data_IF_538584640019
#
_entry.id   IF_538584640019
#
_cell.length_a   1.000
_cell.length_b   1.000
_cell.length_c   1.000
_cell.angle_alpha   90.00
_cell.angle_beta   90.00
_cell.angle_gamma   90.00
#
_symmetry.space_group_name_H-M   'P 1'
#
loop_
_entity.id
_entity.type
_entity.pdbx_description
1 polymer ?
#
# COMPACT_ATOMS: atom_id res chain seq x y z
N UNK A 1 22.67 13.18 -14.84
CA UNK A 1 22.04 14.71 -14.54
C UNK A 1 21.94 14.66 -13.20
N UNK A 2 22.09 15.78 -12.68
CA UNK A 2 22.07 16.35 -10.76
C UNK A 2 21.29 17.55 -11.01
N UNK A 3 20.19 17.45 -11.10
CA UNK A 3 19.66 18.76 -10.36
C UNK A 3 19.87 19.31 -8.99
N UNK A 4 20.00 20.97 -8.31
CA UNK A 4 20.27 21.18 -7.44
C UNK A 4 19.04 21.66 -6.61
N UNK A 5 18.27 20.20 -5.58
CA UNK A 5 17.05 20.41 -4.77
C UNK A 5 17.39 21.60 -4.16
N UNK A 6 16.73 22.58 -4.14
CA UNK A 6 17.40 23.85 -3.04
C UNK A 6 16.09 23.64 -2.18
N UNK A 7 15.86 22.91 -1.44
CA UNK A 7 14.67 23.10 -0.60
C UNK A 7 14.91 24.28 0.51
N UNK A 8 14.28 24.39 2.01
CA UNK A 8 14.36 25.18 2.72
C UNK A 8 14.84 23.89 3.76
N UNK A 9 16.66 24.19 4.60
CA UNK A 9 17.42 23.11 4.58
C UNK A 9 16.14 22.11 6.22
N UNK A 10 16.58 21.19 6.72
CA UNK A 10 16.13 20.64 7.77
C UNK A 10 17.12 20.69 8.60
N UNK A 11 16.92 21.70 9.31
CA UNK A 11 17.66 21.72 10.70
C UNK A 11 16.78 20.47 12.16
N UNK A 12 17.83 20.13 13.19
CA UNK A 12 17.55 19.54 14.37
C UNK A 12 16.31 20.27 15.28
N UNK A 13 16.60 21.49 15.10
CA UNK A 13 15.72 22.28 15.76
C UNK A 13 14.10 22.66 15.46
N UNK A 14 13.80 22.23 14.21
CA UNK A 14 12.52 22.05 13.23
C UNK A 14 12.15 20.58 13.69
N UNK A 15 12.55 19.69 14.68
CA UNK A 15 12.33 18.17 14.65
C UNK A 15 10.65 18.65 15.88
N UNK A 16 9.96 17.55 15.18
CA UNK A 16 9.37 17.11 16.05
C UNK A 16 9.77 16.05 17.36
N UNK A 17 8.87 16.08 18.21
CA UNK A 17 9.72 15.17 19.13
C UNK A 17 9.73 13.81 19.21
N UNK A 18 8.58 13.48 18.41
CA UNK A 18 8.08 11.95 18.08
C UNK A 18 8.08 11.61 16.75
N UNK A 19 8.51 10.26 15.97
CA UNK A 19 8.76 10.39 14.69
C UNK A 19 7.33 10.26 13.79
N UNK A 20 6.49 9.87 14.77
CA UNK A 20 5.14 9.76 13.91
C UNK A 20 4.67 10.91 13.73
N UNK A 21 4.89 12.08 14.52
CA UNK A 21 4.40 13.31 14.78
C UNK A 21 5.22 14.24 13.42
N UNK A 22 6.29 13.64 13.62
CA UNK A 22 7.09 14.04 12.18
C UNK A 22 6.71 13.84 11.12
N UNK A 23 6.23 12.14 11.01
CA UNK A 23 5.37 11.72 10.13
C UNK A 23 3.67 12.71 9.55
N UNK A 24 3.07 12.47 10.40
CA UNK A 24 2.10 13.52 10.68
C UNK A 24 2.17 14.87 9.71
N UNK A 25 3.18 15.33 10.48
CA UNK A 25 3.13 16.82 9.64
C UNK A 25 3.64 17.19 8.54
N UNK A 26 4.58 16.12 8.27
CA UNK A 26 5.32 16.12 6.47
C UNK A 26 4.09 15.27 5.50
N UNK A 27 3.62 14.34 6.29
CA UNK A 27 2.20 13.75 5.25
C UNK A 27 1.33 15.04 4.88
N UNK A 28 0.92 15.76 5.98
CA UNK A 28 -0.36 16.64 5.66
C UNK A 28 0.46 17.90 4.42
N UNK A 29 1.83 18.64 5.04
CA UNK A 29 2.44 18.89 3.57
C UNK A 29 2.51 18.74 2.49
N UNK A 30 2.59 17.43 2.16
CA UNK A 30 2.79 16.20 1.50
C UNK A 30 1.72 16.17 -0.15
N UNK A 31 0.32 16.18 1.21
CA UNK A 31 -0.96 16.03 0.47
C UNK A 31 -1.45 17.43 0.19
N UNK A 32 -1.02 18.55 0.69
CA UNK A 32 -0.87 20.50 0.53
C UNK A 32 -0.14 20.82 -1.00
N UNK A 33 0.90 19.82 -1.32
CA UNK A 33 1.41 20.40 -1.99
C UNK A 33 1.17 20.36 -3.56
N UNK A 34 0.18 19.74 -3.86
CA UNK A 34 -0.15 18.51 -5.03
C UNK A 34 0.67 18.21 -5.75
N UNK A 35 1.27 17.06 -4.16
CA UNK A 35 1.84 16.25 -5.23
C UNK A 35 0.42 15.18 -5.51
N UNK A 36 0.64 14.51 -6.63
CA UNK A 36 0.05 13.20 -7.15
C UNK A 36 0.13 11.89 -6.22
N UNK A 37 -0.77 11.16 -5.62
CA UNK A 37 -0.96 10.26 -4.76
C UNK A 37 0.18 10.11 -3.60
N UNK A 38 0.31 10.99 -2.74
CA UNK A 38 0.88 11.63 -1.36
C UNK A 38 1.45 10.44 -0.96
N UNK A 39 0.05 9.43 -0.96
CA UNK A 39 -0.04 8.29 -0.29
C UNK A 39 0.34 6.83 -0.96
N UNK A 40 1.03 6.98 -1.96
CA UNK A 40 1.46 5.89 -2.52
C UNK A 40 3.16 5.70 -2.03
N UNK A 41 3.30 4.27 -1.39
CA UNK A 41 4.50 3.76 -0.80
C UNK A 41 4.84 2.87 -1.64
N UNK A 42 6.09 2.85 -1.47
CA UNK A 42 7.23 1.67 -1.91
C UNK A 42 7.39 0.68 -0.79
N UNK A 43 6.73 -0.79 -0.81
CA UNK A 43 7.31 -1.65 0.23
C UNK A 43 8.06 -2.72 -0.47
N UNK A 44 9.03 -2.93 0.53
CA UNK A 44 10.31 -3.76 0.19
C UNK A 44 10.25 -4.90 0.80
N UNK A 45 9.69 -5.86 0.34
CA UNK A 45 9.73 -7.18 1.44
C UNK A 45 11.20 -8.27 0.23
N UNK A 46 10.96 -9.38 0.94
CA UNK A 46 12.36 -10.30 0.81
C UNK A 46 11.67 -11.92 1.11
N UNK A 47 12.21 -12.86 0.13
CA UNK A 47 12.06 -14.09 0.52
C UNK A 47 12.82 -14.48 1.55
N UNK A 48 12.47 -16.05 1.79
CA UNK A 48 13.21 -17.28 2.80
C UNK A 48 14.24 -16.78 2.25
N UNK A 49 15.05 -16.94 1.47
CA UNK A 49 16.46 -17.16 1.02
C UNK A 49 16.95 -15.56 1.23
N UNK A 50 15.99 -14.42 1.14
CA UNK A 50 16.43 -13.28 1.40
C UNK A 50 16.66 -12.49 -0.03
N UNK A 51 16.17 -12.64 -0.88
CA UNK A 51 15.93 -11.84 -2.37
C UNK A 51 15.33 -10.86 -2.24
N UNK A 52 15.80 -9.90 -2.34
CA UNK A 52 14.20 -8.61 -2.26
C UNK A 52 14.00 -8.42 -3.26
N UNK A 53 12.25 -7.80 -3.24
CA UNK A 53 11.74 -7.80 -4.41
C UNK A 53 10.44 -6.29 -3.91
N UNK A 54 10.17 -5.82 -4.74
CA UNK A 54 9.53 -4.37 -4.05
C UNK A 54 8.58 -3.91 -5.26
N UNK A 55 7.25 -3.26 -4.79
CA UNK A 55 6.09 -2.53 -5.55
C UNK A 55 5.87 -1.24 -5.05
N UNK A 56 4.80 -0.55 -5.31
CA UNK A 56 3.83 0.33 -5.09
C UNK A 56 2.59 0.21 -4.29
N UNK A 57 2.32 -0.08 -3.22
CA UNK A 57 0.85 -0.14 -2.39
C UNK A 57 0.10 1.37 -2.12
N UNK A 58 -0.55 1.58 -1.67
CA UNK A 58 -1.53 2.68 -1.27
C UNK A 58 -1.44 2.61 0.54
N UNK A 59 -1.09 3.67 1.22
CA UNK A 59 -1.30 3.90 3.05
C UNK A 59 -2.49 4.24 2.70
N UNK A 60 -2.96 3.53 4.12
CA UNK A 60 -4.52 3.57 4.33
C UNK A 60 -5.07 4.25 5.17
N UNK A 61 -3.74 4.30 6.48
CA UNK A 61 -3.98 4.54 7.71
C UNK A 61 -2.70 4.50 8.53
N UNK A 62 -2.20 5.49 9.66
CA UNK A 62 -1.22 5.32 10.24
C UNK A 62 -1.36 5.63 11.73
N UNK A 63 -0.92 4.83 12.45
CA UNK A 63 -1.06 5.47 13.90
C UNK A 63 -0.11 5.25 14.78
N UNK A 64 0.11 5.30 16.74
CA UNK A 64 1.06 4.87 16.87
C UNK A 64 1.76 3.06 16.85
N UNK A 65 1.13 2.47 16.86
CA UNK A 65 1.01 0.94 16.09
C UNK A 65 2.00 0.72 14.88
N UNK A 66 1.88 1.78 13.78
CA UNK A 66 2.54 1.75 13.02
C UNK A 66 1.86 2.35 11.37
N UNK A 67 1.87 1.67 10.05
CA UNK A 67 1.44 1.94 8.94
C UNK A 67 0.71 0.72 8.19
N UNK A 68 -0.07 1.34 7.82
CA UNK A 68 -1.49 0.32 7.58
C UNK A 68 -1.59 0.50 5.82
N UNK A 69 -1.42 -1.00 5.34
CA UNK A 69 -1.76 -1.02 3.73
C UNK A 69 -2.57 -2.29 3.38
N UNK A 70 -3.61 -2.67 1.98
CA UNK A 70 -4.14 -3.78 2.10
C UNK A 70 -3.54 -4.29 0.94
N UNK A 71 -3.54 -5.97 0.68
CA UNK A 71 -3.15 -6.57 -0.44
C UNK A 71 -3.86 -7.74 -0.34
N UNK A 72 -3.65 -8.62 -1.49
CA UNK A 72 -4.04 -9.85 -1.19
C UNK A 72 -3.09 -10.91 -0.49
N UNK A 73 -3.18 -11.45 0.44
CA UNK A 73 -2.29 -12.22 1.14
C UNK A 73 -1.43 -13.88 0.34
N UNK A 74 -2.45 -14.11 -0.96
CA UNK A 74 -1.99 -14.83 -1.78
C UNK A 74 -0.80 -14.53 -2.44
N UNK A 75 -0.45 -12.91 -2.62
CA UNK A 75 0.21 -12.45 -3.56
C UNK A 75 1.60 -13.03 -3.59
N UNK A 76 2.67 -12.55 -4.31
CA UNK A 76 4.26 -12.35 -4.08
C UNK A 76 4.41 -11.78 -2.50
N UNK A 77 3.88 -10.67 -2.18
CA UNK A 77 4.49 -9.68 -1.19
C UNK A 77 3.62 -10.41 -0.31
N UNK A 78 3.08 -10.85 -0.20
CA UNK A 78 2.05 -11.95 1.24
C UNK A 78 2.88 -13.05 1.96
N UNK A 79 3.40 -13.44 0.50
CA UNK A 79 3.42 -14.87 0.92
C UNK A 79 5.02 -14.54 1.41
N UNK A 80 5.85 -13.44 0.45
CA UNK A 80 7.26 -13.24 1.39
C UNK A 80 7.02 -13.02 2.55
N UNK A 81 6.33 -11.56 3.15
CA UNK A 81 5.85 -11.70 4.42
C UNK A 81 5.48 -12.58 5.73
N UNK A 82 4.87 -13.62 4.89
CA UNK A 82 4.85 -14.29 5.57
C UNK A 82 5.85 -15.32 6.20
N UNK A 83 6.70 -15.66 5.29
CA UNK A 83 8.46 -16.28 5.39
C UNK A 83 9.07 -14.80 6.22
N UNK A 84 9.15 -14.04 5.51
CA UNK A 84 10.32 -13.27 6.57
C UNK A 84 9.21 -11.97 6.63
N UNK A 85 8.85 -11.34 8.00
CA UNK A 85 8.29 -10.71 8.46
C UNK A 85 8.68 -9.01 8.01
N UNK A 86 9.81 -8.92 7.89
CA UNK A 86 10.69 -7.40 7.84
C UNK A 86 10.44 -6.85 6.58
N UNK A 87 9.85 -5.59 6.43
CA UNK A 87 9.65 -4.72 5.72
C UNK A 87 10.47 -3.22 5.26
N UNK A 88 10.35 -2.60 4.33
CA UNK A 88 10.56 -1.32 4.51
C UNK A 88 9.26 -0.66 3.34
N UNK A 89 9.49 0.70 3.73
CA UNK A 89 8.49 1.43 3.51
C UNK A 89 9.18 2.38 3.18
N UNK A 90 9.47 3.09 1.19
CA UNK A 90 9.74 4.57 1.53
C UNK A 90 8.54 5.08 0.17
N UNK A 91 8.63 6.29 1.13
CA UNK A 91 7.76 7.03 0.60
C UNK A 91 8.37 8.32 -0.46
N UNK A 92 8.02 8.14 -1.79
CA UNK A 92 8.97 8.45 -2.81
C UNK A 92 8.54 10.48 -2.78
N UNK A 93 8.59 11.24 -2.05
CA UNK A 93 7.72 12.83 -2.46
C UNK A 93 9.27 13.30 -2.94
N UNK A 94 10.28 12.47 -3.88
CA UNK A 94 11.35 12.94 -4.45
C UNK A 94 10.85 14.66 -5.49
N UNK A 95 9.70 15.01 -5.80
CA UNK A 95 9.03 16.36 -6.81
C UNK A 95 8.98 16.94 -5.63
N UNK A 96 9.03 17.09 -4.67
CA UNK A 96 9.01 17.96 -3.36
C UNK A 96 10.76 18.15 -2.19
N UNK A 97 11.12 17.35 -3.01
CA UNK A 97 13.12 16.83 -2.45
C UNK A 97 12.47 16.48 -1.14
N UNK A 98 11.54 15.56 -0.79
CA UNK A 98 11.35 14.67 0.29
C UNK A 98 11.39 13.50 0.06
N UNK A 99 12.19 12.39 1.39
CA UNK A 99 11.89 10.71 1.62
C UNK A 99 11.82 10.45 2.66
N UNK A 100 10.49 9.45 2.85
CA UNK A 100 10.29 8.71 4.23
C UNK A 100 10.74 7.72 4.05
N UNK A 101 11.81 7.08 5.14
CA UNK A 101 12.02 5.52 4.94
C UNK A 101 11.30 4.82 6.72
N UNK A 102 10.71 3.73 6.31
CA UNK A 102 10.09 3.16 7.31
C UNK A 102 10.82 1.51 7.40
N UNK A 103 11.41 1.05 8.76
CA UNK A 103 11.75 0.00 8.57
C UNK A 103 11.09 -0.62 9.82
N UNK A 104 10.48 -2.05 9.69
CA UNK A 104 9.94 -2.29 10.56
C UNK A 104 9.34 -3.85 10.09
N UNK A 105 8.60 -4.85 11.45
CA UNK A 105 7.64 -5.47 10.79
C UNK A 105 6.38 -5.60 10.58
N UNK A 106 6.53 -6.34 9.15
CA UNK A 106 4.62 -6.40 8.59
C UNK A 106 4.01 -7.33 9.84
N UNK A 107 2.75 -7.08 9.94
CA UNK A 107 1.68 -8.29 11.27
C UNK A 107 0.39 -7.88 10.22
N UNK A 108 -0.48 -8.73 10.45
CA UNK A 108 -1.59 -8.99 9.94
C UNK A 108 -2.97 -8.25 10.84
N UNK A 109 -3.26 -7.19 10.06
CA UNK A 109 -4.55 -6.50 10.73
C UNK A 109 -5.73 -7.22 10.78
N UNK A 110 -6.75 -6.79 11.99
CA UNK A 110 -7.95 -7.74 12.81
C UNK A 110 -8.86 -8.44 11.56
N UNK A 111 -9.44 -9.52 11.00
CA UNK A 111 -10.07 -9.42 10.48
C UNK A 111 -11.35 -8.74 10.15
N UNK A 112 -11.80 -8.37 11.02
CA UNK A 112 -12.85 -6.87 11.44
C UNK A 112 -12.76 -5.79 10.52
N UNK A 113 -11.11 -5.50 10.81
CA UNK A 113 -10.55 -4.37 10.24
C UNK A 113 -10.35 -4.34 8.59
N UNK A 114 -10.18 -5.50 7.94
CA UNK A 114 -10.19 -5.92 7.28
C UNK A 114 -11.66 -5.99 6.10
N UNK A 115 -12.39 -6.48 6.67
CA UNK A 115 -14.11 -6.48 6.38
C UNK A 115 -14.46 -4.81 5.96
N UNK A 116 -14.10 -4.26 7.26
CA UNK A 116 -14.72 -2.81 7.61
C UNK A 116 -13.82 -2.07 6.24
N UNK A 117 -12.43 -2.17 5.58
CA UNK A 117 -12.15 -1.22 4.91
C UNK A 117 -12.20 -1.90 3.60
N UNK A 118 -13.17 -3.39 3.69
CA UNK A 118 -13.53 -3.64 1.92
C UNK A 118 -14.37 -3.62 1.89
N UNK A 119 -15.16 -2.94 2.91
CA UNK A 119 -16.91 -2.15 2.52
C UNK A 119 -16.76 -0.98 1.79
N UNK A 120 -15.69 -0.20 2.27
CA UNK A 120 -15.51 1.27 1.71
C UNK A 120 -14.95 1.44 0.18
N UNK A 121 -14.57 0.35 -0.42
CA UNK A 121 -13.94 0.33 -1.66
C UNK A 121 -15.22 0.18 -2.78
N UNK A 122 -14.84 1.06 -3.81
CA UNK A 122 -15.82 1.18 -5.07
C UNK A 122 -15.90 -0.47 -4.99
N UNK A 123 -17.52 -0.79 -5.80
CA UNK A 123 -17.96 -1.84 -6.26
C UNK A 123 -17.26 -2.60 -6.81
N UNK A 124 -15.96 -2.18 -8.15
CA UNK A 124 -15.29 -2.40 -8.87
C UNK A 124 -14.58 -2.99 -8.79
N UNK A 125 -13.63 -2.32 -7.42
CA UNK A 125 -12.73 -2.46 -6.99
C UNK A 125 -12.52 -4.06 -6.02
N UNK A 126 -13.79 -3.82 -5.25
CA UNK A 126 -14.59 -4.89 -4.48
C UNK A 126 -14.22 -6.21 -5.49
N UNK A 127 -15.30 -6.44 -7.02
CA UNK A 127 -15.19 -7.48 -7.58
C UNK A 127 -13.51 -7.35 -8.35
N UNK A 128 -12.71 -6.69 -8.61
CA UNK A 128 -11.37 -6.90 -8.87
C UNK A 128 -10.55 -7.79 -8.04
N UNK A 129 -10.92 -7.35 -6.41
CA UNK A 129 -10.37 -8.22 -5.27
C UNK A 129 -10.25 -9.75 -5.96
N UNK A 130 -11.66 -9.95 -6.02
CA UNK A 130 -12.23 -11.17 -6.12
C UNK A 130 -11.52 -12.03 -7.55
N UNK A 131 -11.46 -11.14 -8.84
CA UNK A 131 -11.40 -11.44 -9.67
C UNK A 131 -9.81 -11.72 -10.30
N UNK A 132 -8.83 -10.95 -9.56
CA UNK A 132 -7.36 -11.34 -9.52
C UNK A 132 -6.53 -11.92 -8.51
N UNK A 133 -6.52 -13.32 -8.76
CA UNK A 133 -5.15 -14.11 -8.06
C UNK A 133 -4.32 -13.39 -8.19
N UNK A 134 -4.04 -12.11 -7.53
CA UNK A 134 -3.02 -11.53 -7.51
C UNK A 134 -1.18 -12.04 -7.33
N UNK A 135 -0.93 -12.11 -8.72
CA UNK A 135 1.32 -12.32 -9.14
C UNK A 135 1.03 -14.32 -9.15
N UNK A 136 -0.37 -14.54 -9.73
CA UNK A 136 -0.14 -15.80 -10.25
C UNK A 136 0.12 -15.53 -11.73
N UNK A 137 0.47 -16.09 -12.83
CA UNK A 137 0.32 -16.39 -14.16
C UNK A 137 -0.95 -16.76 -14.47
N UNK A 138 -1.23 -15.75 -15.79
CA UNK A 138 -2.74 -16.05 -16.28
C UNK A 138 -2.54 -16.76 -17.69
N UNK A 139 -3.47 -16.78 -18.58
CA UNK A 139 -3.18 -17.15 -19.88
C UNK A 139 -3.05 -15.99 -20.37
N UNK A 140 -4.11 -15.42 -20.91
CA UNK A 140 -4.58 -13.97 -21.35
C UNK A 140 -5.38 -12.78 -20.72
N UNK A 141 -5.50 -11.88 -21.59
CA UNK A 141 -5.92 -10.81 -20.89
C UNK A 141 -7.77 -10.97 -20.71
N UNK A 142 -7.84 -11.92 -21.74
CA UNK A 142 -9.55 -11.76 -21.93
C UNK A 142 -10.07 -13.02 -21.10
N UNK A 143 -9.04 -13.67 -20.02
CA UNK A 143 -9.42 -14.59 -18.83
C UNK A 143 -9.86 -13.83 -17.90
N UNK A 144 -9.10 -12.53 -17.82
CA UNK A 144 -9.16 -11.68 -16.52
C UNK A 144 -10.51 -11.14 -16.83
N UNK A 145 -10.98 -10.30 -18.00
CA UNK A 145 -12.30 -9.92 -18.19
C UNK A 145 -13.38 -10.98 -18.02
N UNK A 146 -13.27 -12.29 -18.88
CA UNK A 146 -13.94 -13.09 -18.67
C UNK A 146 -14.77 -13.08 -16.69
N UNK A 147 -13.50 -13.46 -15.41
CA UNK A 147 -13.80 -13.52 -14.30
C UNK A 147 -14.21 -12.42 -14.21
N UNK A 148 -14.00 -11.14 -14.26
CA UNK A 148 -14.33 -9.94 -13.69
C UNK A 148 -15.43 -10.03 -14.66
N UNK A 149 -16.08 -10.71 -15.47
CA UNK A 149 -17.25 -10.51 -15.97
C UNK A 149 -18.63 -11.31 -15.22
N UNK A 150 -17.63 -12.30 -14.85
CA UNK A 150 -18.47 -13.26 -14.61
C UNK A 150 -19.02 -12.51 -12.81
N UNK A 151 -17.93 -12.01 -12.04
CA UNK A 151 -18.53 -11.72 -10.43
C UNK A 151 -19.05 -10.43 -10.69
N UNK A 152 -19.13 -9.43 -12.00
CA UNK A 152 -20.23 -8.15 -11.79
C UNK A 152 -21.75 -9.20 -12.30
N UNK A 153 -21.88 -9.93 -13.09
CA UNK A 153 -22.60 -10.73 -13.01
C UNK A 153 -23.43 -11.91 -11.93
N UNK A 154 -22.54 -11.88 -10.78
CA UNK A 154 -22.93 -12.70 -9.69
C UNK A 154 -23.43 -11.59 -9.02
N UNK A 155 -22.54 -10.26 -8.57
CA UNK A 155 -22.84 -9.01 -7.70
C UNK A 155 -23.00 -7.85 -8.41
N UNK A 156 -24.00 -7.88 -8.98
CA UNK A 156 -24.16 -6.33 -9.55
C UNK A 156 -24.28 -5.31 -8.86
N UNK A 157 -24.17 -4.19 -8.90
CA UNK A 157 -24.36 -2.97 -8.21
C UNK A 157 -25.28 -2.90 -7.31
N UNK A 158 -25.33 -2.65 -6.15
CA UNK A 158 -25.82 -2.47 -4.72
C UNK A 158 -26.00 -3.80 -4.41
N UNK A 159 -25.49 -4.77 -4.78
CA UNK A 159 -25.31 -6.72 -4.09
C UNK A 159 -23.81 -5.82 -3.05
N UNK A 160 -24.12 -6.68 -1.97
CA UNK A 160 -22.87 -7.00 -1.34
C UNK A 160 -22.03 -8.18 -1.74
N UNK A 161 -20.71 -7.65 -2.21
CA UNK A 161 -19.39 -8.47 -2.32
C UNK A 161 -18.81 -9.15 -0.79
N UNK A 162 -18.99 -9.95 -0.93
CA UNK A 162 -18.13 -10.66 0.48
C UNK A 162 -16.79 -10.61 0.17
N UNK A 163 -16.29 -10.67 1.48
CA UNK A 163 -14.58 -10.10 1.78
C UNK A 163 -13.99 -11.53 1.09
N UNK A 164 -13.37 -11.09 0.60
CA UNK A 164 -11.69 -12.81 0.31
C UNK A 164 -11.37 -12.98 1.46
N UNK A 165 -11.37 -13.89 1.21
CA UNK A 165 -10.65 -15.21 2.25
C UNK A 165 -9.15 -14.84 3.07
#
# INVERSE_FOLDING_TARGET
MREHYRSEGLSAADLAAEPMEQFARWFRQTAESGLYEPNAVVVSTADAEGRPSSRTVLLKGFDERGFVFYTNYGSRKGREIAANPYVSLLFPWHPIARQVLVGGRAERVGRDETAAYFRTRPHGSQLGAWASRQSEPVASREELDRWYAELADRYPPGEQVPVPP
#
